data_IF_515796735315
#
_entry.id   IF_515796735315
#
_cell.length_a   1.000
_cell.length_b   1.000
_cell.length_c   1.000
_cell.angle_alpha   90.00
_cell.angle_beta   90.00
_cell.angle_gamma   90.00
#
_symmetry.space_group_name_H-M   'P 1'
#
loop_
_entity.id
_entity.type
_entity.pdbx_description
1 polymer ?
#
# COMPACT_ATOMS: atom_id res chain seq x y z
N UNK A 1 7.69 0.74 5.30
CA UNK A 1 6.24 0.81 5.62
C UNK A 1 6.53 2.47 5.73
N UNK A 2 5.21 2.74 5.37
CA UNK A 2 4.60 4.27 4.85
C UNK A 2 3.56 5.19 5.84
N UNK A 3 3.77 5.72 6.85
CA UNK A 3 2.72 5.97 7.81
C UNK A 3 2.98 7.10 8.04
N UNK A 4 1.36 7.83 7.61
CA UNK A 4 0.80 9.38 7.95
C UNK A 4 1.08 9.71 9.77
N UNK A 5 2.23 9.53 10.20
CA UNK A 5 2.43 9.01 11.67
C UNK A 5 3.34 10.38 11.98
N UNK A 6 2.55 11.60 12.66
CA UNK A 6 3.64 12.77 13.27
C UNK A 6 5.28 12.26 13.67
N UNK A 7 6.15 12.91 12.84
CA UNK A 7 7.57 12.63 12.90
C UNK A 7 7.96 12.31 14.63
N UNK A 8 7.56 12.90 15.23
CA UNK A 8 7.76 12.82 16.55
C UNK A 8 8.05 11.38 17.25
N UNK A 9 6.82 10.64 16.60
CA UNK A 9 6.22 9.52 16.99
C UNK A 9 7.20 8.19 16.27
N UNK A 10 7.88 8.35 15.41
CA UNK A 10 8.69 7.56 14.93
C UNK A 10 9.59 6.77 15.30
N UNK A 11 9.92 6.63 16.75
CA UNK A 11 10.93 5.80 17.78
C UNK A 11 9.83 4.95 18.01
N UNK A 12 8.72 5.23 18.44
CA UNK A 12 7.86 4.67 19.56
C UNK A 12 7.22 3.64 18.33
N UNK A 13 7.01 4.11 17.43
CA UNK A 13 6.20 3.45 16.29
C UNK A 13 6.96 1.96 15.75
N UNK A 14 8.53 2.16 15.87
CA UNK A 14 9.61 1.51 15.32
C UNK A 14 9.64 0.56 16.38
N UNK A 15 9.38 0.90 17.78
CA UNK A 15 9.77 0.15 18.72
C UNK A 15 8.44 -0.79 18.68
N UNK A 16 6.73 -0.17 18.39
CA UNK A 16 5.72 -1.10 18.59
C UNK A 16 6.06 -2.10 17.18
N UNK A 17 6.23 -2.03 16.38
CA UNK A 17 6.46 -2.50 15.17
C UNK A 17 7.45 -4.06 15.30
N UNK A 18 8.52 -3.35 15.95
CA UNK A 18 9.36 -4.97 15.87
C UNK A 18 8.91 -5.61 16.90
N UNK A 19 7.93 -4.85 18.58
CA UNK A 19 7.58 -5.93 19.04
C UNK A 19 6.85 -6.88 18.44
N UNK A 20 5.76 -6.79 17.30
CA UNK A 20 5.23 -7.66 16.51
C UNK A 20 6.68 -8.13 15.48
N UNK A 21 7.35 -8.22 15.79
CA UNK A 21 8.28 -8.75 14.51
C UNK A 21 8.33 -8.18 12.98
N UNK A 22 8.06 -6.64 13.25
CA UNK A 22 7.98 -6.28 12.00
C UNK A 22 9.28 -5.03 11.44
N UNK A 23 10.39 -5.58 11.49
CA UNK A 23 11.50 -4.96 11.41
C UNK A 23 11.90 -4.27 10.19
N UNK A 24 10.58 -3.49 9.41
CA UNK A 24 10.73 -3.28 8.03
C UNK A 24 11.46 -1.38 8.27
N UNK A 25 12.17 -0.78 7.14
CA UNK A 25 12.41 0.32 7.10
C UNK A 25 11.00 1.33 7.30
N UNK A 26 10.93 2.46 7.94
CA UNK A 26 9.53 3.03 8.44
C UNK A 26 10.55 4.68 7.87
N UNK A 27 8.95 4.89 7.14
CA UNK A 27 9.12 6.32 6.91
C UNK A 27 7.97 6.98 7.45
N UNK A 28 7.85 7.82 7.88
CA UNK A 28 7.02 9.26 8.41
C UNK A 28 6.73 10.25 7.42
N UNK A 29 5.22 10.15 7.02
CA UNK A 29 5.06 11.17 6.24
C UNK A 29 3.57 12.57 6.52
N UNK A 30 3.36 13.24 6.15
CA UNK A 30 2.46 14.28 6.61
C UNK A 30 2.11 14.39 4.44
N UNK A 31 0.56 14.41 4.70
CA UNK A 31 -0.01 14.98 3.98
C UNK A 31 -0.45 13.63 2.60
N UNK A 32 -0.47 14.10 1.25
CA UNK A 32 -0.74 12.75 0.07
C UNK A 32 0.19 11.48 0.36
N UNK A 33 0.23 10.77 0.23
CA UNK A 33 0.83 9.29 -0.20
C UNK A 33 1.74 9.35 -1.27
N UNK A 34 1.39 10.16 -2.24
CA UNK A 34 1.91 9.62 -3.88
C UNK A 34 3.11 10.15 -4.16
N UNK A 35 3.49 11.57 -3.53
CA UNK A 35 4.74 11.42 -3.67
C UNK A 35 6.14 11.16 -2.78
N UNK A 36 5.50 11.06 -1.58
CA UNK A 36 6.57 9.96 -1.16
C UNK A 36 6.68 8.22 -1.11
N UNK A 37 5.74 7.93 -1.97
CA UNK A 37 5.91 6.80 -2.80
C UNK A 37 6.58 6.84 -3.79
N UNK A 38 6.66 7.85 -4.84
CA UNK A 38 7.41 8.19 -5.65
C UNK A 38 8.97 8.30 -5.49
N UNK A 39 9.22 9.04 -4.69
CA UNK A 39 10.64 9.55 -3.47
C UNK A 39 11.19 7.99 -3.20
N UNK A 40 10.49 7.13 -2.46
CA UNK A 40 11.15 6.12 -2.29
C UNK A 40 11.07 5.17 -3.57
N UNK A 41 10.24 4.89 -4.42
CA UNK A 41 10.86 4.60 -5.97
C UNK A 41 11.81 4.65 -6.76
N UNK A 42 12.11 5.73 -6.80
CA UNK A 42 13.20 6.85 -7.13
C UNK A 42 14.27 6.17 -7.59
N UNK A 43 14.70 5.23 -6.70
CA UNK A 43 16.06 4.39 -6.49
C UNK A 43 15.95 3.01 -6.92
N UNK A 44 14.68 2.75 -7.17
CA UNK A 44 14.68 1.03 -7.51
C UNK A 44 14.12 0.88 -8.59
N UNK A 45 14.36 0.08 -9.13
CA UNK A 45 13.82 -0.71 -10.88
C UNK A 45 12.61 -1.49 -10.76
N UNK A 46 12.74 -2.34 -9.73
CA UNK A 46 11.21 -3.27 -9.52
C UNK A 46 10.13 -2.93 -9.49
N UNK A 47 8.72 -4.01 -9.57
CA UNK A 47 7.69 -3.72 -9.49
C UNK A 47 7.34 -2.81 -8.14
N UNK A 48 6.57 -1.76 -8.07
CA UNK A 48 6.05 -1.39 -7.12
C UNK A 48 4.80 -1.82 -6.84
N UNK A 49 4.10 -2.01 -5.66
CA UNK A 49 2.94 -2.37 -4.97
C UNK A 49 2.55 -1.87 -4.04
N UNK A 50 1.49 -0.80 -3.65
CA UNK A 50 1.13 -0.30 -2.82
C UNK A 50 -0.40 -0.79 -1.89
N UNK A 51 -0.14 -1.26 -0.98
CA UNK A 51 -1.17 -1.52 -0.04
C UNK A 51 -2.13 -0.26 0.83
N UNK A 52 -3.34 0.12 0.94
CA UNK A 52 -4.02 0.66 1.74
C UNK A 52 -5.25 0.48 1.84
N UNK A 53 -5.91 1.12 2.86
CA UNK A 53 -7.34 0.91 3.08
C UNK A 53 -8.00 2.12 2.69
N UNK A 54 -6.92 3.23 2.67
CA UNK A 54 -7.62 4.74 2.49
C UNK A 54 -7.72 5.23 0.76
N UNK A 55 -8.89 5.34 0.38
CA UNK A 55 -9.20 5.64 -1.13
C UNK A 55 -8.44 6.74 -1.38
N UNK A 56 -8.24 8.04 -0.27
CA UNK A 56 -7.48 8.99 -1.08
C UNK A 56 -5.78 8.79 -0.66
N UNK A 57 -5.62 8.04 -0.08
CA UNK A 57 -3.82 7.38 -0.51
C UNK A 57 -3.99 6.92 -2.01
N UNK A 58 -4.45 6.10 -2.20
CA UNK A 58 -4.81 5.35 -3.29
C UNK A 58 -4.53 5.77 -4.28
N UNK A 59 -5.78 7.05 -4.31
CA UNK A 59 -6.03 8.13 -5.34
C UNK A 59 -4.87 9.10 -5.82
N UNK A 60 -4.03 9.05 -4.79
CA UNK A 60 -2.68 10.28 -4.61
C UNK A 60 -1.43 9.29 -5.53
N UNK A 61 -1.52 8.08 -4.98
CA UNK A 61 -0.54 6.98 -5.33
C UNK A 61 -0.53 6.69 -6.79
N UNK A 62 -1.95 6.94 -7.46
CA UNK A 62 -2.13 6.90 -8.88
C UNK A 62 -2.04 7.84 -9.45
N UNK A 63 -2.07 9.09 -8.75
CA UNK A 63 -1.36 10.22 -9.86
C UNK A 63 -0.07 10.57 -9.54
N UNK A 64 0.85 10.05 -8.52
CA UNK A 64 2.07 10.40 -8.86
C UNK A 64 3.04 9.43 -9.33
N UNK A 65 2.71 8.04 -8.97
CA UNK A 65 3.13 7.20 -9.41
C UNK A 65 2.19 5.86 -9.89
N UNK A 66 1.96 6.23 -11.58
CA UNK A 66 0.94 6.07 -12.11
C UNK A 66 1.19 4.09 -12.71
N UNK A 67 3.02 3.43 -12.39
CA UNK A 67 3.13 2.69 -12.86
C UNK A 67 3.01 1.54 -11.07
N UNK A 68 2.29 2.05 -10.40
CA UNK A 68 2.51 1.58 -9.08
C UNK A 68 0.96 0.58 -9.46
N UNK A 69 1.18 -0.45 -8.69
CA UNK A 69 0.30 -1.65 -8.85
C UNK A 69 -0.84 -1.18 -7.42
N UNK A 70 -1.78 -0.77 -7.52
CA UNK A 70 -2.57 -0.76 -6.19
C UNK A 70 -3.79 -1.49 -5.45
N UNK A 71 -3.61 -2.12 -4.55
CA UNK A 71 -4.47 -2.77 -3.77
C UNK A 71 -5.31 -2.35 -2.66
N UNK A 72 -6.21 -2.19 -2.21
CA UNK A 72 -7.36 -1.46 -2.18
C UNK A 72 -8.01 -2.85 -0.33
N UNK A 73 -6.99 -2.76 0.30
CA UNK A 73 -7.44 -3.67 1.58
C UNK A 73 -8.39 -3.04 2.62
N UNK A 74 -9.58 -3.78 1.77
CA UNK A 74 -10.66 -3.58 2.30
C UNK A 74 -11.43 -4.17 3.34
N UNK A 75 -11.22 -4.34 5.07
CA UNK A 75 -11.29 -5.06 6.25
C UNK A 75 -12.86 -5.09 7.03
N UNK A 76 -13.62 -4.39 6.07
CA UNK A 76 -14.67 -3.96 6.48
C UNK A 76 -15.47 -3.85 5.45
N UNK A 77 -16.08 -5.19 5.33
CA UNK A 77 -17.65 -5.09 4.01
C UNK A 77 -18.34 -4.16 3.94
N UNK A 78 -18.81 -3.50 5.27
CA UNK A 78 -19.94 -2.95 5.12
C UNK A 78 -19.75 -1.51 4.58
N UNK A 79 -18.19 -0.93 4.58
CA UNK A 79 -17.70 -0.12 4.10
C UNK A 79 -17.17 0.08 2.76
N UNK A 80 -17.20 -1.61 2.17
CA UNK A 80 -16.96 -1.45 0.89
C UNK A 80 -18.10 -1.69 0.44
N UNK A 81 -19.23 -2.07 0.70
CA UNK A 81 -20.45 -2.03 -0.41
C UNK A 81 -20.73 -0.34 -1.06
N UNK A 82 -20.42 0.67 0.04
CA UNK A 82 -20.64 2.10 -0.76
C UNK A 82 -19.15 2.78 -1.49
N UNK A 83 -18.23 1.91 -1.56
CA UNK A 83 -16.74 2.46 -1.84
C UNK A 83 -17.03 2.24 -3.60
N UNK A 84 -16.78 3.22 -4.21
CA UNK A 84 -16.91 3.12 -6.06
C UNK A 84 -15.72 2.45 -6.44
N UNK A 85 -16.29 1.38 -7.13
CA UNK A 85 -14.77 0.79 -7.97
C UNK A 85 -14.10 1.45 -8.88
N UNK A 86 -13.33 1.99 -8.22
CA UNK A 86 -12.20 3.48 -8.45
C UNK A 86 -11.09 2.37 -9.70
N UNK A 87 -11.15 3.05 -11.33
CA UNK A 87 -10.14 2.59 -11.81
C UNK A 87 -8.89 2.21 -12.01
N UNK A 88 -8.38 3.30 -11.20
CA UNK A 88 -6.90 2.66 -11.00
C UNK A 88 -6.37 2.02 -10.12
N UNK A 89 -7.41 1.17 -9.18
CA UNK A 89 -7.67 0.06 -8.39
C UNK A 89 -7.27 -1.04 -8.84
N UNK A 90 -5.82 -1.81 -8.73
CA UNK A 90 -5.85 -3.05 -9.82
C UNK A 90 -5.90 -4.35 -9.05
N UNK A 91 -6.26 -4.65 -7.71
CA UNK A 91 -6.81 -5.36 -6.49
C UNK A 91 -7.77 -4.93 -5.65
N UNK A 92 -8.47 -5.24 -4.75
CA UNK A 92 -9.41 -5.37 -3.81
C UNK A 92 -9.77 -6.56 -2.98
N UNK A 93 -9.34 -6.51 -1.80
CA UNK A 93 -9.24 -7.98 -0.69
C UNK A 93 -9.54 -7.12 0.75
N UNK A 94 -9.86 -8.26 1.04
CA UNK A 94 -9.44 -7.91 2.80
C UNK A 94 -9.09 -9.09 3.13
N UNK A 95 -8.10 -10.15 2.68
CA UNK A 95 -7.91 -11.30 2.44
C UNK A 95 -6.38 -11.26 2.11
N UNK A 96 -5.14 -11.36 3.36
CA UNK A 96 -4.14 -11.30 3.20
C UNK A 96 -3.63 -12.33 2.31
N UNK A 97 -4.07 -13.95 2.43
CA UNK A 97 -3.62 -14.92 1.23
C UNK A 97 -3.94 -14.20 -0.44
N UNK A 98 -4.91 -13.44 -0.32
CA UNK A 98 -5.32 -12.92 -1.86
C UNK A 98 -4.70 -11.97 -2.21
N UNK A 99 -4.24 -11.01 -1.63
CA UNK A 99 -3.29 -10.24 -1.66
C UNK A 99 -2.18 -10.16 -1.87
N UNK A 100 -1.53 -11.31 -0.97
CA UNK A 100 -0.51 -11.98 -1.34
C UNK A 100 0.03 -12.70 -2.51
N UNK A 101 -1.31 -13.85 -3.00
CA UNK A 101 -1.41 -14.19 -4.87
C UNK A 101 -1.22 -13.05 -5.66
N UNK A 102 -2.27 -12.18 -5.68
CA UNK A 102 -1.72 -11.02 -6.48
C UNK A 102 -0.95 -9.80 -6.42
N UNK A 103 -0.20 -9.67 -5.20
CA UNK A 103 1.64 -9.16 -5.47
C UNK A 103 2.55 -10.07 -5.89
N UNK A 104 2.34 -11.56 -5.58
CA UNK A 104 3.12 -12.56 -6.31
C UNK A 104 3.15 -12.44 -7.85
N UNK A 105 1.49 -12.29 -8.27
CA UNK A 105 1.89 -12.29 -9.58
C UNK A 105 2.71 -10.93 -9.94
N UNK A 106 2.08 -9.82 -9.86
CA UNK A 106 2.62 -8.72 -10.41
C UNK A 106 4.03 -8.76 -10.39
N UNK A 107 5.02 -9.36 -9.53
CA UNK A 107 6.11 -9.78 -9.59
C UNK A 107 6.98 -10.84 -10.32
N UNK A 108 6.21 -11.88 -10.52
CA UNK A 108 6.87 -13.14 -11.16
C UNK A 108 5.94 -12.83 -12.83
N UNK A 109 4.71 -12.36 -13.09
CA UNK A 109 4.39 -11.97 -14.30
C UNK A 109 3.92 -12.98 -15.02
N UNK A 110 3.23 -13.90 -14.07
CA UNK A 110 2.41 -15.00 -14.16
C UNK A 110 0.90 -15.19 -13.50
N UNK A 111 -0.36 -14.60 -14.11
CA UNK A 111 -1.66 -14.13 -13.16
C UNK A 111 -1.92 -15.58 -12.75
N UNK A 112 -2.31 -14.95 -11.64
CA UNK A 112 -2.31 -16.06 -10.26
C UNK A 112 -3.62 -17.10 -10.57
N UNK A 113 -3.45 -18.20 -10.37
CA UNK A 113 -4.40 -19.28 -11.29
C UNK A 113 -5.41 -19.40 -9.99
N UNK A 114 -6.63 -19.34 -10.77
CA UNK A 114 -7.86 -19.27 -9.43
C UNK A 114 -8.43 -21.06 -9.50
#
# INVERSE_FOLDING_TARGET
MLTNLPSQFRPDRIQNLASHGLTFPLVTNSGPKGPAIAAIAADHTAPVVFIDDHTGYLKSASEHMPSANLVHFMQDERFGRHVEHEPYIHHRTDNWRDAHRHIEAVFTGVEAAY
#
